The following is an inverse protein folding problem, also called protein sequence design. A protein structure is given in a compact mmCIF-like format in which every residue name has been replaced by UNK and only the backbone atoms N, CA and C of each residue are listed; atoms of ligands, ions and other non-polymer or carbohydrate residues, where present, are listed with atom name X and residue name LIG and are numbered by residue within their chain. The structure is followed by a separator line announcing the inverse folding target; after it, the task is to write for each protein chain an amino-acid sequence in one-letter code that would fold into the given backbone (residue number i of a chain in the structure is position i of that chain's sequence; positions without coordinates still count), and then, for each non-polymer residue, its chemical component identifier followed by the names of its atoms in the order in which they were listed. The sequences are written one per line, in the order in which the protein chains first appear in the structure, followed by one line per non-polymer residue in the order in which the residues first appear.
data_IF_803269943921
#
_entry.id   IF_803269943921
#
_cell.length_a   1.000
_cell.length_b   1.000
_cell.length_c   1.000
_cell.angle_alpha   90.00
_cell.angle_beta   90.00
_cell.angle_gamma   90.00
#
_symmetry.space_group_name_H-M   'P 1'
#
loop_
_entity.id
_entity.type
_entity.pdbx_description
1 polymer ?
#
# COMPACT_ATOMS: atom_id res chain seq x y z
N UNK A 1 -15.57 24.39 24.67
CA UNK A 1 -14.52 23.60 24.51
C UNK A 1 -14.72 22.13 23.43
N UNK A 2 -14.18 21.96 22.30
CA UNK A 2 -14.08 20.56 21.12
C UNK A 2 -13.18 20.52 21.51
N UNK A 3 -13.26 18.89 22.21
CA UNK A 3 -12.21 17.89 22.34
C UNK A 3 -11.53 17.22 20.93
N UNK A 4 -10.76 17.75 20.34
CA UNK A 4 -9.82 17.33 19.46
C UNK A 4 -10.12 15.87 19.26
N UNK A 5 -10.50 15.32 18.11
CA UNK A 5 -10.85 13.68 17.90
C UNK A 5 -9.05 13.31 17.62
N UNK A 6 -8.37 12.48 18.06
CA UNK A 6 -7.21 11.95 18.14
C UNK A 6 -7.33 11.39 16.86
N UNK A 7 -6.22 11.66 16.24
CA UNK A 7 -5.92 11.31 14.34
C UNK A 7 -5.18 9.64 15.09
N UNK A 8 -6.07 8.44 14.88
CA UNK A 8 -5.33 6.99 15.01
C UNK A 8 -4.74 7.19 13.59
N UNK A 9 -3.15 6.84 14.09
CA UNK A 9 -1.99 6.86 12.61
C UNK A 9 -2.64 5.18 12.34
N UNK A 10 -3.04 5.19 11.55
CA UNK A 10 -3.32 3.99 10.81
C UNK A 10 -2.32 3.19 10.75
N UNK A 11 -1.07 3.21 10.75
CA UNK A 11 0.55 2.78 10.18
C UNK A 11 1.58 3.03 10.87
N UNK A 12 1.32 2.20 12.26
CA UNK A 12 2.35 1.88 13.23
C UNK A 12 3.17 0.56 12.34
N UNK A 13 4.00 0.77 11.37
CA UNK A 13 4.93 -0.18 9.95
C UNK A 13 6.40 0.03 11.21
N UNK A 14 6.67 -1.17 12.31
CA UNK A 14 8.08 -1.45 12.60
C UNK A 14 9.00 -1.83 11.25
N UNK A 15 9.38 -1.05 10.24
CA UNK A 15 10.16 -1.01 9.12
C UNK A 15 11.54 0.13 9.63
N UNK A 16 12.55 -1.00 9.24
CA UNK A 16 13.72 -0.42 9.04
C UNK A 16 14.18 0.61 7.63
N UNK A 17 12.98 1.06 7.17
CA UNK A 17 13.07 1.65 6.08
C UNK A 17 12.15 3.11 6.06
N UNK A 18 12.84 4.36 5.86
CA UNK A 18 11.89 5.37 6.13
C UNK A 18 10.53 5.47 5.11
N UNK A 19 9.43 5.40 5.73
CA UNK A 19 7.80 5.49 5.02
C UNK A 19 7.90 6.98 4.85
N UNK A 20 8.21 7.52 3.45
CA UNK A 20 7.82 9.04 3.04
C UNK A 20 7.00 8.98 2.21
N UNK A 21 6.47 9.77 2.12
CA UNK A 21 5.13 10.26 1.12
C UNK A 21 5.41 11.14 -0.03
N UNK A 22 5.40 10.15 -0.72
CA UNK A 22 6.05 10.07 -2.33
C UNK A 22 5.50 11.67 -3.13
N UNK A 23 4.42 11.40 -3.48
CA UNK A 23 3.53 12.19 -4.04
C UNK A 23 1.80 12.17 -3.45
N UNK A 24 0.78 12.69 -3.86
CA UNK A 24 -0.52 13.02 -3.37
C UNK A 24 -0.93 13.05 -5.22
N UNK A 25 -1.78 11.80 -5.26
CA UNK A 25 -2.12 12.09 -6.66
C UNK A 25 -3.74 11.54 -5.89
N UNK A 26 -5.02 11.52 -7.11
CA UNK A 26 -6.23 12.54 -7.69
C UNK A 26 -6.67 11.19 -8.44
N UNK A 27 -7.73 10.36 -7.90
CA UNK A 27 -8.13 9.34 -8.83
C UNK A 27 -9.34 10.24 -10.00
N UNK A 28 -8.91 9.89 -11.23
CA UNK A 28 -9.77 10.80 -11.82
C UNK A 28 -10.77 10.33 -12.14
N UNK A 29 -12.07 10.66 -13.03
CA UNK A 29 -13.71 9.76 -13.23
C UNK A 29 -13.71 9.04 -13.80
N UNK A 30 -12.64 8.56 -14.29
CA UNK A 30 -12.69 6.57 -14.81
C UNK A 30 -12.27 5.99 -13.94
N UNK A 31 -11.45 6.26 -12.42
CA UNK A 31 -11.33 5.70 -11.30
C UNK A 31 -9.76 5.38 -11.67
N UNK A 32 -9.16 6.25 -12.42
CA UNK A 32 -7.92 5.69 -12.78
C UNK A 32 -6.63 6.64 -12.12
N UNK A 33 -5.50 6.41 -11.87
CA UNK A 33 -4.15 7.15 -10.98
C UNK A 33 -3.28 7.16 -11.81
N UNK A 34 -2.47 8.30 -12.14
CA UNK A 34 -1.23 8.36 -12.87
C UNK A 34 -0.22 8.49 -12.07
N UNK A 35 0.61 7.86 -11.80
CA UNK A 35 1.83 7.81 -10.92
C UNK A 35 3.03 8.71 -12.04
N UNK A 36 3.66 9.79 -10.98
CA UNK A 36 4.55 10.64 -11.19
C UNK A 36 5.46 10.33 -12.04
N UNK A 37 6.34 10.83 -13.20
CA UNK A 37 7.41 10.03 -13.91
C UNK A 37 8.30 9.83 -13.01
N UNK A 38 9.18 10.62 -12.08
CA UNK A 38 9.82 10.04 -11.01
C UNK A 38 9.61 8.52 -10.06
N UNK A 39 8.56 8.58 -9.43
CA UNK A 39 8.22 7.72 -8.83
C UNK A 39 8.47 6.81 -9.81
N UNK A 40 7.61 6.77 -10.98
CA UNK A 40 7.68 5.33 -11.80
C UNK A 40 9.17 4.93 -12.10
N UNK A 41 10.32 6.34 -12.68
CA UNK A 41 11.57 5.95 -12.63
C UNK A 41 12.35 5.03 -11.84
N UNK A 42 11.93 5.87 -10.14
CA UNK A 42 12.46 5.54 -9.04
C UNK A 42 12.07 3.82 -8.76
N UNK A 43 10.76 3.55 -9.05
CA UNK A 43 10.25 1.76 -8.60
C UNK A 43 10.78 1.31 -10.20
N UNK A 44 11.43 1.79 -10.85
CA UNK A 44 11.75 0.85 -12.39
C UNK A 44 10.63 0.34 -13.34
N UNK A 45 9.20 1.08 -13.44
CA UNK A 45 8.05 0.99 -13.77
C UNK A 45 8.25 1.45 -15.15
N UNK A 46 7.69 0.37 -16.30
CA UNK A 46 7.76 0.54 -17.75
C UNK A 46 6.54 0.28 -18.02
N UNK A 47 5.85 1.00 -19.50
CA UNK A 47 4.62 0.43 -19.85
C UNK A 47 4.52 -1.15 -19.99
N UNK A 48 3.43 -1.45 -19.71
CA UNK A 48 2.84 -3.02 -19.52
C UNK A 48 3.29 -3.37 -18.02
N UNK A 49 4.10 -3.42 -17.13
CA UNK A 49 4.52 -3.84 -16.33
C UNK A 49 2.96 -4.02 -15.51
N UNK A 50 2.51 -5.48 -14.93
CA UNK A 50 1.87 -5.31 -13.96
C UNK A 50 2.25 -5.28 -12.64
N UNK A 51 1.39 -4.37 -11.85
CA UNK A 51 1.06 -4.22 -10.13
C UNK A 51 0.29 -5.26 -10.16
N UNK A 52 0.52 -5.72 -8.68
CA UNK A 52 -1.07 -6.39 -7.79
C UNK A 52 -1.03 -5.49 -7.27
N UNK A 53 -2.44 -5.29 -6.99
CA UNK A 53 -2.83 -4.48 -5.92
C UNK A 53 -3.34 -5.49 -4.76
N UNK A 54 -2.52 -5.18 -3.59
CA UNK A 54 -2.76 -5.55 -2.14
C UNK A 54 -3.96 -4.64 -0.90
N UNK A 55 -4.35 -5.20 -0.74
CA UNK A 55 -5.45 -4.47 0.63
C UNK A 55 -5.31 -4.95 1.69
N UNK A 56 -5.53 -3.94 2.49
CA UNK A 56 -5.27 -4.02 4.48
C UNK A 56 -6.67 -3.56 4.49
N UNK A 57 -7.21 -4.42 5.69
CA UNK A 57 -8.72 -3.91 6.78
C UNK A 57 -8.38 -3.81 7.80
N UNK A 58 -8.90 -2.56 8.40
CA UNK A 58 -9.45 -2.43 9.27
C UNK A 58 -10.63 -2.20 9.59
N UNK A 59 -11.22 -2.63 10.36
CA UNK A 59 -12.58 -2.65 11.30
C UNK A 59 -13.54 -2.54 9.85
N UNK A 60 -13.88 -3.95 8.93
CA UNK A 60 -14.05 -4.00 7.82
C UNK A 60 -14.04 -3.38 6.65
N UNK A 61 -13.30 -2.41 6.43
CA UNK A 61 -12.83 -1.05 5.52
C UNK A 61 -11.87 -1.12 5.00
N UNK A 62 -11.09 -1.06 4.10
CA UNK A 62 -10.20 -0.86 3.26
C UNK A 62 -9.40 0.13 3.98
N UNK A 63 -8.49 0.20 4.34
CA UNK A 63 -7.72 0.98 4.87
C UNK A 63 -6.53 1.63 4.28
N UNK A 64 -5.28 0.63 3.62
CA UNK A 64 -4.23 0.86 2.64
C UNK A 64 -4.62 -0.11 1.37
N UNK A 65 -3.92 0.21 0.25
CA UNK A 65 -3.74 -0.07 -0.56
C UNK A 65 -2.14 -0.42 -1.27
N UNK A 66 -1.65 -1.31 -1.47
CA UNK A 66 -0.29 -1.19 -1.69
C UNK A 66 -0.32 -1.76 -3.18
N UNK A 67 0.77 -1.07 -3.74
CA UNK A 67 0.67 -1.68 -5.28
C UNK A 67 2.12 -2.27 -5.66
N UNK A 68 2.52 -3.37 -5.85
CA UNK A 68 3.56 -4.19 -5.85
C UNK A 68 3.71 -4.80 -7.23
N UNK A 69 5.19 -4.87 -7.78
CA UNK A 69 5.24 -5.19 -8.96
C UNK A 69 4.58 -7.04 -8.95
N UNK A 70 4.25 -7.02 -9.94
CA UNK A 70 3.86 -8.71 -9.61
C UNK A 70 4.65 -10.14 -9.70
N UNK A 71 5.97 -9.36 -10.26
CA UNK A 71 7.02 -10.60 -10.67
C UNK A 71 7.71 -10.60 -9.33
N UNK A 72 7.34 -9.58 -8.33
CA UNK A 72 8.37 -9.84 -6.95
C UNK A 72 7.18 -10.30 -5.81
N UNK A 73 5.58 -10.49 -6.58
CA UNK A 73 5.51 -10.74 -5.24
C UNK A 73 5.08 -12.08 -4.60
N UNK A 74 5.98 -13.13 -5.53
CA UNK A 74 6.26 -14.49 -4.77
C UNK A 74 6.99 -14.49 -3.43
N UNK A 75 8.22 -13.42 -3.74
CA UNK A 75 8.88 -13.21 -2.81
C UNK A 75 8.34 -12.26 -1.25
N UNK A 76 7.92 -11.33 -1.96
CA UNK A 76 7.34 -10.37 -0.98
C UNK A 76 6.12 -10.63 -0.29
N UNK A 77 5.26 -11.57 -0.59
CA UNK A 77 4.53 -12.13 0.45
C UNK A 77 4.80 -12.98 1.50
N UNK A 78 5.88 -13.63 1.09
CA UNK A 78 6.47 -14.56 2.26
C UNK A 78 7.19 -14.17 3.01
N UNK A 79 7.86 -13.05 2.63
CA UNK A 79 9.19 -12.53 3.54
C UNK A 79 8.16 -11.40 4.10
N UNK A 80 7.55 -10.38 3.54
CA UNK A 80 6.58 -9.17 4.19
C UNK A 80 5.39 -8.88 4.51
N UNK A 81 4.87 -10.09 4.15
CA UNK A 81 3.58 -10.35 4.49
C UNK A 81 3.18 -11.23 5.24
N UNK A 82 3.99 -12.51 5.82
CA UNK A 82 3.69 -13.05 6.45
C UNK A 82 2.95 -13.39 7.97
N UNK A 83 3.70 -11.91 8.63
CA UNK A 83 3.00 -11.45 9.54
C UNK A 83 1.95 -10.78 9.22
N UNK A 84 1.19 -10.40 8.35
CA UNK A 84 -0.27 -9.54 7.69
C UNK A 84 -0.85 -10.67 7.85
N UNK A 85 -0.60 -11.68 7.19
CA UNK A 85 -1.59 -12.65 6.83
C UNK A 85 -1.96 -13.77 7.91
N UNK A 86 -1.06 -13.96 9.55
CA UNK A 86 -1.52 -14.58 10.33
C UNK A 86 -3.05 -14.61 10.75
N UNK A 87 -3.79 -14.03 10.32
CA UNK A 87 -5.45 -13.83 10.61
C UNK A 87 -5.98 -14.41 9.52
N UNK A 88 -5.43 -15.34 8.08
CA UNK A 88 -6.00 -16.01 6.81
C UNK A 88 -5.78 -17.79 6.67
N UNK A 89 -6.10 -18.32 8.15
CA UNK A 89 -5.89 -19.72 8.36
C UNK A 89 -6.74 -19.96 9.38
N UNK A 90 -7.84 -20.61 9.04
CA UNK A 90 -8.93 -20.31 10.13
C UNK A 90 -8.56 -21.77 10.70
N UNK A 91 -9.17 -21.78 12.34
CA UNK A 91 -10.38 -22.54 13.08
C UNK A 91 -11.23 -21.74 13.66
#
# INVERSE_FOLDING_TARGET
MIKGRKKEKCCEVPIRSEVTVAAIVTIDERGQMVLPKEIRKKAGLAPGDKLSVVTREKDGKVCCIYLIKNEEISSVVKDRFGDLFQDVGGE
#
